data_IF_678623091157
#
_entry.id   IF_678623091157
#
_cell.length_a   1.000
_cell.length_b   1.000
_cell.length_c   1.000
_cell.angle_alpha   90.00
_cell.angle_beta   90.00
_cell.angle_gamma   90.00
#
_symmetry.space_group_name_H-M   'P 1'
#
loop_
_entity.id
_entity.type
_entity.pdbx_description
1 polymer ?
#
# COMPACT_ATOMS: atom_id res chain seq x y z
N UNK A 1 -12.13 32.13 -16.94
CA UNK A 1 -11.10 31.72 -16.59
C UNK A 1 -11.47 30.81 -15.33
N UNK A 2 -11.83 29.56 -15.34
CA UNK A 2 -11.75 28.84 -14.62
C UNK A 2 -10.46 27.90 -14.40
N UNK A 3 -9.72 27.57 -13.40
CA UNK A 3 -8.56 26.80 -13.38
C UNK A 3 -8.73 25.22 -13.10
N UNK A 4 -8.02 24.49 -13.46
CA UNK A 4 -7.70 22.95 -12.60
C UNK A 4 -8.98 21.91 -12.68
N UNK A 5 -9.25 22.03 -13.80
CA UNK A 5 -10.01 19.94 -14.11
C UNK A 5 -9.10 19.29 -14.79
N UNK A 6 -7.50 19.67 -14.99
CA UNK A 6 -6.54 18.69 -15.60
C UNK A 6 -5.88 17.76 -14.75
N UNK A 7 -5.33 18.26 -13.29
CA UNK A 7 -4.54 18.12 -12.49
C UNK A 7 -4.56 16.48 -11.85
N UNK A 8 -6.03 15.85 -12.77
CA UNK A 8 -6.08 14.48 -11.85
C UNK A 8 -5.85 13.50 -13.10
N UNK A 9 -4.76 13.24 -14.20
CA UNK A 9 -4.38 12.89 -15.26
C UNK A 9 -2.93 12.75 -15.20
N UNK A 10 -1.96 13.80 -14.46
CA UNK A 10 -0.41 13.80 -14.56
C UNK A 10 -0.39 12.32 -13.97
N UNK A 11 0.52 11.35 -14.22
CA UNK A 11 1.17 10.04 -13.30
C UNK A 11 1.99 11.20 -12.08
N UNK A 12 1.43 11.06 -10.75
CA UNK A 12 1.72 11.01 -9.56
C UNK A 12 4.13 11.03 -10.16
N UNK A 13 4.84 11.99 -9.66
CA UNK A 13 6.24 11.54 -9.89
C UNK A 13 6.49 10.67 -8.65
N UNK A 14 7.53 10.08 -8.93
CA UNK A 14 7.85 8.73 -8.36
C UNK A 14 8.82 9.04 -7.27
N UNK A 15 8.23 9.02 -6.29
CA UNK A 15 8.71 9.32 -5.39
C UNK A 15 10.06 9.37 -4.67
N UNK A 16 11.33 10.32 -4.51
CA UNK A 16 12.50 9.98 -4.26
C UNK A 16 13.01 9.83 -3.12
N UNK A 17 14.01 9.30 -3.37
CA UNK A 17 14.93 8.56 -1.97
C UNK A 17 14.63 9.18 -0.67
N UNK A 18 14.89 10.51 -0.47
CA UNK A 18 14.53 11.11 0.37
C UNK A 18 13.24 11.01 0.84
N UNK A 19 11.89 10.79 0.31
CA UNK A 19 11.02 11.13 0.69
C UNK A 19 10.53 9.62 1.23
N UNK A 20 11.08 8.23 0.25
CA UNK A 20 10.98 6.93 0.68
C UNK A 20 11.25 6.66 1.99
N UNK A 21 12.69 7.29 2.29
CA UNK A 21 13.49 7.05 3.86
C UNK A 21 12.46 7.63 5.00
N UNK A 22 11.89 8.93 4.43
CA UNK A 22 10.96 9.79 5.45
C UNK A 22 9.08 8.76 5.56
N UNK A 23 8.82 8.07 4.97
CA UNK A 23 7.82 7.27 4.68
C UNK A 23 8.41 6.00 5.14
N UNK A 24 9.53 5.52 4.96
CA UNK A 24 10.17 4.36 5.41
C UNK A 24 9.69 4.23 7.20
N UNK A 25 10.76 5.61 7.81
CA UNK A 25 10.47 6.00 9.32
C UNK A 25 9.38 5.66 9.75
N UNK A 26 8.06 6.70 9.30
CA UNK A 26 6.59 6.32 9.75
C UNK A 26 5.90 4.90 9.60
N UNK A 27 6.41 4.46 8.59
CA UNK A 27 5.80 3.26 8.82
C UNK A 27 6.21 2.13 10.26
N UNK A 28 7.61 2.68 10.05
CA UNK A 28 8.28 1.50 11.71
C UNK A 28 7.25 2.20 13.18
N UNK A 29 6.91 2.90 12.78
CA UNK A 29 5.72 4.10 14.03
C UNK A 29 4.52 2.91 14.50
N UNK A 30 3.81 3.44 15.38
CA UNK A 30 2.58 2.27 15.77
C UNK A 30 1.53 3.21 14.71
N UNK A 31 1.67 4.56 14.09
CA UNK A 31 0.77 5.48 13.13
C UNK A 31 0.84 4.84 11.79
N UNK A 32 1.88 4.46 11.40
CA UNK A 32 2.27 3.86 10.02
C UNK A 32 2.49 4.98 8.87
N UNK A 33 2.36 4.59 7.82
CA UNK A 33 2.42 5.97 6.71
C UNK A 33 1.69 6.80 6.70
N UNK A 34 1.87 7.87 5.65
CA UNK A 34 0.77 8.76 5.49
C UNK A 34 0.12 8.09 4.29
N UNK A 35 -1.40 8.30 3.86
CA UNK A 35 -2.34 7.41 2.63
C UNK A 35 -1.58 7.85 1.50
N UNK A 36 -0.79 6.82 0.89
CA UNK A 36 0.08 6.86 -0.41
C UNK A 36 -1.26 5.91 -1.33
N UNK A 37 -1.00 6.45 -3.00
CA UNK A 37 -1.36 5.97 -4.15
C UNK A 37 -0.83 4.82 -4.15
N UNK A 38 -1.33 3.68 -5.08
CA UNK A 38 -1.05 2.24 -5.26
C UNK A 38 0.15 2.43 -5.82
N UNK A 39 0.76 3.46 -6.37
CA UNK A 39 2.59 3.43 -7.06
C UNK A 39 3.13 3.49 -6.03
N UNK A 40 3.11 4.23 -5.37
CA UNK A 40 3.80 5.17 -4.45
C UNK A 40 3.86 3.76 -2.79
N UNK A 41 2.92 3.10 -2.76
CA UNK A 41 2.80 2.56 -2.10
C UNK A 41 3.62 1.04 -2.45
N UNK A 42 3.43 1.00 -3.64
CA UNK A 42 4.35 -0.15 -4.43
C UNK A 42 6.03 0.08 -4.05
N UNK A 43 6.45 1.48 -4.81
CA UNK A 43 7.66 1.82 -4.80
C UNK A 43 7.89 1.76 -3.04
N UNK A 44 7.34 2.05 -2.27
CA UNK A 44 7.64 1.81 -0.53
C UNK A 44 7.85 0.97 -0.20
N UNK A 45 7.16 -0.02 -0.56
CA UNK A 45 7.51 -1.77 -0.21
C UNK A 45 8.17 -2.02 -0.82
N UNK A 46 8.74 -1.89 -2.02
CA UNK A 46 9.97 -2.50 -2.96
C UNK A 46 11.51 -2.06 -2.63
N UNK A 47 11.36 -0.19 -1.91
CA UNK A 47 12.28 0.27 -0.99
C UNK A 47 12.49 -0.21 0.23
N UNK A 48 11.32 -0.84 0.94
CA UNK A 48 11.77 -1.34 2.08
C UNK A 48 12.55 -3.15 2.08
N UNK A 49 11.81 -3.51 1.22
CA UNK A 49 12.53 -4.73 0.70
C UNK A 49 14.48 -4.84 0.52
N UNK A 50 14.43 -4.23 0.14
CA UNK A 50 15.95 -3.74 0.03
C UNK A 50 16.83 -3.45 1.37
N UNK A 51 15.72 -3.22 2.00
CA UNK A 51 16.33 -3.02 3.36
C UNK A 51 16.12 -3.67 4.65
N UNK A 52 15.81 -5.31 3.72
CA UNK A 52 15.68 -6.76 4.52
C UNK A 52 13.76 -6.45 5.68
N UNK A 53 12.95 -5.29 4.95
CA UNK A 53 11.88 -5.10 5.13
C UNK A 53 10.90 -5.35 4.73
N UNK A 54 9.50 -6.24 5.32
CA UNK A 54 8.16 -6.71 4.28
C UNK A 54 7.44 -5.92 5.22
N UNK A 55 6.11 -5.86 4.41
CA UNK A 55 4.54 -5.23 5.21
C UNK A 55 4.46 -5.90 5.88
N UNK A 56 4.18 -5.62 7.06
CA UNK A 56 3.69 -6.40 7.86
C UNK A 56 1.74 -5.94 8.25
N UNK A 57 1.43 -4.89 7.75
CA UNK A 57 0.50 -4.42 7.81
C UNK A 57 -0.10 -3.11 7.16
N UNK A 58 -1.33 -3.37 6.36
CA UNK A 58 -1.51 -2.69 5.32
C UNK A 58 -2.98 -2.16 5.63
N UNK A 59 -3.29 -0.96 5.35
CA UNK A 59 -5.14 -0.58 5.43
C UNK A 59 -5.10 0.12 3.93
N UNK A 60 -6.48 -0.13 3.71
CA UNK A 60 -6.60 0.30 2.13
C UNK A 60 -8.19 1.39 2.55
N UNK A 61 -8.36 2.12 1.95
CA UNK A 61 -9.63 3.30 2.27
C UNK A 61 -9.67 4.40 0.57
N UNK A 62 -11.06 3.56 0.38
CA UNK A 62 -11.63 3.99 -1.32
C UNK A 62 -11.70 5.86 -1.03
N UNK A 63 -11.12 6.45 -2.12
CA UNK A 63 -10.97 8.06 -2.57
C UNK A 63 -12.27 8.16 -3.08
N UNK A 64 -13.43 7.61 -2.90
CA UNK A 64 -15.25 8.00 -3.18
C UNK A 64 -15.80 7.12 -2.91
N UNK A 65 -16.65 7.35 -2.22
CA UNK A 65 -17.60 6.65 -1.78
C UNK A 65 -18.47 6.12 -3.27
N UNK A 66 -18.23 5.57 -4.03
CA UNK A 66 -19.10 4.63 -5.00
C UNK A 66 -19.42 3.27 -4.82
N UNK A 67 -19.94 2.48 -3.64
CA UNK A 67 -20.10 1.25 -2.98
C UNK A 67 -19.05 0.81 -2.65
N UNK A 68 -19.53 0.50 -0.95
CA UNK A 68 -18.75 -0.08 -0.18
C UNK A 68 -18.09 -1.28 -0.70
N UNK A 69 -16.87 -1.51 -0.29
CA UNK A 69 -16.06 -2.31 -1.47
C UNK A 69 -17.10 -3.80 -0.74
N UNK A 70 -17.19 -4.71 -1.95
CA UNK A 70 -17.65 -5.79 -1.39
C UNK A 70 -16.94 -6.90 -0.98
N UNK A 71 -15.78 -6.08 -0.76
CA UNK A 71 -14.82 -7.28 -0.09
C UNK A 71 -13.74 -7.14 0.30
N UNK A 72 -13.42 -7.01 1.96
CA UNK A 72 -12.24 -6.41 2.89
C UNK A 72 -10.96 -7.17 2.82
N UNK A 73 -10.92 -8.18 1.42
CA UNK A 73 -9.64 -8.54 1.79
C UNK A 73 -8.22 -7.78 0.85
N UNK A 74 -9.13 -6.86 0.38
CA UNK A 74 -7.95 -5.45 -0.03
C UNK A 74 -7.71 -4.25 1.10
N UNK A 75 -8.54 -4.47 2.27
CA UNK A 75 -8.56 -3.41 3.19
C UNK A 75 -6.96 -3.71 4.25
N UNK A 76 -7.08 -5.33 4.28
CA UNK A 76 -5.68 -4.99 5.64
C UNK A 76 -5.17 -6.98 4.99
N UNK A 77 -3.52 -6.55 4.80
CA UNK A 77 -3.10 -7.68 5.05
C UNK A 77 -3.11 -8.34 6.50
N UNK A 78 -3.58 -9.11 6.91
CA UNK A 78 -3.46 -9.97 7.85
C UNK A 78 -4.82 -10.66 8.11
N UNK A 79 -5.81 -10.25 7.31
CA UNK A 79 -7.09 -10.21 7.00
C UNK A 79 -7.62 -11.35 6.13
N UNK A 80 -7.05 -12.27 5.75
CA UNK A 80 -7.08 -13.14 4.66
C UNK A 80 -7.52 -14.62 5.39
N UNK A 81 -7.92 -15.76 4.41
CA UNK A 81 -8.77 -16.41 5.47
C UNK A 81 -7.28 -17.33 6.52
N UNK A 82 -7.65 -18.08 7.56
CA UNK A 82 -6.71 -18.74 8.20
C UNK A 82 -5.65 -19.66 7.28
N UNK A 83 -4.43 -19.36 7.26
CA UNK A 83 -3.10 -19.96 6.22
C UNK A 83 -2.66 -19.21 5.55
N UNK A 84 -2.88 -18.47 5.32
CA UNK A 84 -2.35 -17.30 4.37
C UNK A 84 -1.90 -16.55 4.55
N UNK A 85 -2.14 -15.52 5.56
CA UNK A 85 -1.27 -14.22 6.24
C UNK A 85 -0.16 -14.61 7.16
N UNK A 86 -0.16 -15.41 8.33
CA UNK A 86 0.74 -15.07 9.54
C UNK A 86 2.32 -15.80 9.12
N UNK A 87 2.31 -16.23 8.25
CA UNK A 87 3.72 -17.11 7.52
C UNK A 87 3.75 -16.44 6.37
N UNK A 88 3.40 -15.79 6.21
CA UNK A 88 3.80 -14.56 4.93
C UNK A 88 4.73 -13.47 5.06
N UNK A 89 4.04 -12.89 6.41
CA UNK A 89 4.71 -11.84 7.64
C UNK A 89 5.78 -12.06 7.67
N UNK A 90 6.52 -13.37 7.78
CA UNK A 90 7.57 -13.83 8.33
C UNK A 90 8.24 -13.72 7.49
N UNK A 91 8.20 -13.77 6.33
CA UNK A 91 9.25 -13.78 5.05
C UNK A 91 9.42 -12.31 4.38
N UNK A 92 9.47 -11.12 3.95
CA UNK A 92 9.72 -9.92 3.74
C UNK A 92 9.58 -10.15 1.98
N UNK A 93 9.45 -10.96 0.86
CA UNK A 93 9.44 -11.05 -0.10
C UNK A 93 8.23 -11.65 -0.15
N UNK A 94 7.95 -12.87 0.18
CA UNK A 94 6.13 -13.12 0.36
C UNK A 94 5.42 -11.95 0.91
N UNK A 95 5.66 -11.30 1.79
CA UNK A 95 4.93 -10.37 2.06
C UNK A 95 4.36 -9.40 1.28
N UNK A 96 5.83 -9.19 0.13
CA UNK A 96 5.97 -7.73 -0.87
C UNK A 96 4.78 -9.11 -2.04
N UNK A 97 5.14 -9.74 -2.43
CA UNK A 97 4.06 -11.18 -3.42
C UNK A 97 2.80 -10.48 -3.01
N UNK A 98 2.43 -10.85 -2.34
CA UNK A 98 0.82 -10.81 -1.27
C UNK A 98 0.71 -9.26 -1.41
N UNK A 99 1.47 -8.24 -0.79
CA UNK A 99 0.79 -6.97 -0.90
C UNK A 99 0.63 -6.90 -2.92
N UNK A 100 1.84 -6.90 -3.69
CA UNK A 100 1.36 -6.43 -5.73
C UNK A 100 0.23 -6.93 -5.60
N UNK A 101 0.09 -8.52 -5.06
CA UNK A 101 -1.61 -9.15 -5.62
C UNK A 101 -2.70 -8.22 -5.51
N UNK A 102 -2.92 -7.37 -4.12
CA UNK A 102 -4.01 -7.04 -3.77
C UNK A 102 -3.96 -5.29 -4.41
N UNK A 103 -2.55 -4.55 -4.61
CA UNK A 103 -2.85 -4.14 -5.24
C UNK A 103 -3.63 -4.40 -6.96
N UNK A 104 -3.11 -5.46 -7.76
CA UNK A 104 -3.73 -5.61 -9.08
C UNK A 104 -5.09 -6.17 -8.85
N UNK A 105 -5.29 -6.86 -7.78
CA UNK A 105 -6.42 -7.35 -7.16
C UNK A 105 -7.77 -6.11 -7.34
N UNK A 106 -7.15 -4.65 -6.68
CA UNK A 106 -7.86 -3.70 -6.34
C UNK A 106 -7.93 -2.80 -7.69
N UNK A 107 -7.23 -2.59 -8.37
CA UNK A 107 -6.97 -2.03 -10.08
C UNK A 107 -7.86 -2.99 -10.89
N UNK A 108 -7.83 -4.18 -10.94
CA UNK A 108 -8.90 -5.29 -11.50
C UNK A 108 -10.31 -4.50 -11.64
N UNK A 109 -10.06 -4.59 -10.47
CA UNK A 109 -11.72 -4.30 -10.18
C UNK A 109 -12.51 -2.92 -10.00
N UNK A 110 -11.18 -2.02 -10.67
CA UNK A 110 -11.46 -0.69 -10.45
C UNK A 110 -11.55 0.19 -8.74
N UNK A 111 -11.56 -0.70 -8.56
CA UNK A 111 -11.02 0.30 -7.31
C UNK A 111 -10.14 1.59 -7.16
N UNK A 112 -10.02 2.71 -6.86
CA UNK A 112 -9.53 3.67 -6.52
C UNK A 112 -9.37 3.80 -4.93
N UNK A 113 -8.47 2.91 -4.30
CA UNK A 113 -7.86 2.60 -3.18
C UNK A 113 -6.43 3.97 -2.89
N UNK A 114 -6.38 4.68 -1.66
CA UNK A 114 -5.37 5.21 -1.20
C UNK A 114 -4.82 3.83 0.08
N UNK A 115 -3.42 3.75 0.48
CA UNK A 115 -2.72 2.88 0.93
C UNK A 115 -2.31 3.35 2.16
N UNK A 116 -2.34 2.86 3.66
CA UNK A 116 -1.29 3.14 4.37
C UNK A 116 -0.43 1.79 5.23
N UNK A 117 0.63 1.99 5.30
CA UNK A 117 1.48 1.09 5.39
C UNK A 117 2.66 0.92 6.39
N UNK A 118 2.79 -0.09 7.15
CA UNK A 118 3.14 -0.41 8.51
C UNK A 118 4.47 -1.59 8.10
N UNK A 119 5.64 -0.97 8.35
CA UNK A 119 6.55 -1.77 7.81
C UNK A 119 7.71 -2.66 8.86
N UNK A 120 8.33 -3.67 8.66
CA UNK A 120 9.23 -4.15 9.55
C UNK A 120 9.79 -5.31 9.00
N UNK A 121 10.44 -5.74 9.74
CA UNK A 121 11.60 -7.13 10.36
C UNK A 121 10.72 -8.38 10.25
N UNK A 122 10.76 -9.30 10.18
CA UNK A 122 9.73 -10.40 10.71
C UNK A 122 10.75 -10.70 12.15
#
# INVERSE_FOLDING_TARGET
MSPAREDFLAPDPTPGEEQLLAWLAAARTGGGTPWLRPEQAEALARFALTQGEGVRLMEAAALTMHEPPRDISWEILGADAPGENWDDHRDPHKAFILFQSKLRLAAREGARLQYKLWLGRP
#
